data_IF_745127452223
#
_entry.id   IF_745127452223
#
_cell.length_a   1.000
_cell.length_b   1.000
_cell.length_c   1.000
_cell.angle_alpha   90.00
_cell.angle_beta   90.00
_cell.angle_gamma   90.00
#
_symmetry.space_group_name_H-M   'P 1'
#
loop_
_entity.id
_entity.type
_entity.pdbx_description
1 polymer ?
#
# COMPACT_ATOMS: atom_id res chain seq x y z
N UNK A 1 27.27 -3.56 -21.64
CA UNK A 1 27.00 -3.18 -20.45
C UNK A 1 28.19 -1.77 -19.85
N UNK A 2 27.05 -0.84 -20.02
CA UNK A 2 27.90 0.49 -19.13
C UNK A 2 28.12 0.50 -17.63
N UNK A 3 29.46 0.49 -17.57
CA UNK A 3 29.66 0.30 -15.80
C UNK A 3 30.79 1.45 -15.24
N UNK A 4 30.76 2.57 -16.43
CA UNK A 4 31.20 3.46 -15.86
C UNK A 4 30.76 4.44 -14.34
N UNK A 5 31.62 4.49 -13.47
CA UNK A 5 30.98 4.97 -12.23
C UNK A 5 29.81 6.62 -12.70
N UNK A 6 30.59 7.36 -13.91
CA UNK A 6 29.83 8.89 -13.70
C UNK A 6 28.46 7.83 -14.44
N UNK A 7 28.57 7.65 -15.51
CA UNK A 7 27.02 7.43 -16.11
C UNK A 7 26.19 6.66 -15.43
N UNK A 8 26.72 6.18 -14.47
CA UNK A 8 25.67 4.51 -13.37
C UNK A 8 25.27 5.43 -12.64
N UNK A 9 26.11 6.76 -11.91
CA UNK A 9 25.10 7.58 -11.25
C UNK A 9 24.41 8.75 -11.91
N UNK A 10 24.52 9.06 -13.28
CA UNK A 10 23.67 10.00 -14.15
C UNK A 10 22.25 9.27 -14.41
N UNK A 11 22.64 7.92 -14.10
CA UNK A 11 21.56 7.29 -14.30
C UNK A 11 20.07 7.04 -13.45
N UNK A 12 21.08 6.77 -12.14
CA UNK A 12 20.51 6.56 -10.98
C UNK A 12 19.40 7.76 -11.00
N UNK A 13 20.41 8.74 -10.80
CA UNK A 13 19.33 9.72 -10.24
C UNK A 13 18.64 10.18 -11.38
N UNK A 14 18.57 9.99 -12.27
CA UNK A 14 17.31 10.36 -13.61
C UNK A 14 16.20 9.47 -12.82
N UNK A 15 16.71 8.19 -13.02
CA UNK A 15 15.44 7.23 -12.06
C UNK A 15 14.72 7.72 -11.15
N UNK A 16 15.83 8.29 -9.92
CA UNK A 16 15.06 8.57 -9.14
C UNK A 16 14.37 10.10 -8.91
N UNK A 17 14.40 10.92 -10.02
CA UNK A 17 13.73 12.02 -10.10
C UNK A 17 12.42 11.86 -10.58
N UNK A 18 12.13 10.69 -12.02
CA UNK A 18 11.04 10.00 -12.43
C UNK A 18 10.20 9.34 -10.82
N UNK A 19 10.86 8.93 -10.40
CA UNK A 19 10.23 7.82 -8.54
C UNK A 19 9.58 9.26 -7.81
N UNK A 20 10.07 10.40 -7.60
CA UNK A 20 9.54 11.36 -7.20
C UNK A 20 8.51 12.21 -7.50
N UNK A 21 8.66 12.20 -9.06
CA UNK A 21 7.07 12.42 -9.64
C UNK A 21 5.93 11.58 -9.77
N UNK A 22 6.42 10.22 -10.12
CA UNK A 22 5.51 8.81 -9.79
C UNK A 22 4.82 8.78 -8.68
N UNK A 23 5.48 9.03 -7.60
CA UNK A 23 5.28 9.25 -6.04
C UNK A 23 3.66 10.13 -5.53
N UNK A 24 3.65 10.96 -6.41
CA UNK A 24 2.66 11.90 -6.40
C UNK A 24 1.16 11.67 -7.32
N UNK A 25 1.67 10.45 -8.70
CA UNK A 25 0.47 9.94 -9.20
C UNK A 25 -0.03 9.02 -8.29
N UNK A 26 0.65 8.50 -7.20
CA UNK A 26 -0.08 7.56 -6.61
C UNK A 26 -1.31 7.41 -5.76
N UNK A 27 -2.81 6.19 -6.15
CA UNK A 27 -4.09 6.72 -5.92
C UNK A 27 -3.29 5.95 -4.55
N UNK A 28 -4.65 6.31 -3.57
CA UNK A 28 -4.73 5.94 -2.33
C UNK A 28 -4.87 4.47 -2.52
N UNK A 29 -4.19 3.63 -1.12
CA UNK A 29 -4.77 2.65 -1.00
C UNK A 29 -6.31 2.14 -1.24
N UNK A 30 -6.80 1.11 -1.64
CA UNK A 30 -8.73 0.89 -1.34
C UNK A 30 -8.48 0.42 -0.17
N UNK A 31 -9.89 0.68 0.84
CA UNK A 31 -10.30 0.28 1.78
C UNK A 31 -11.84 -0.56 1.56
N UNK A 32 -11.47 -1.52 2.27
CA UNK A 32 -12.89 -2.61 2.72
C UNK A 32 -12.99 -2.48 4.18
N UNK A 33 -14.42 -2.01 4.09
CA UNK A 33 -14.95 -2.65 5.50
C UNK A 33 -15.34 -1.22 5.98
N UNK A 34 -15.68 -0.88 7.61
CA UNK A 34 -16.35 0.33 7.91
C UNK A 34 -15.10 0.74 8.66
N UNK A 35 -15.55 1.74 9.13
CA UNK A 35 -14.31 2.71 10.08
C UNK A 35 -14.63 2.61 11.76
N UNK A 36 -12.99 2.46 12.31
CA UNK A 36 -13.55 1.64 13.79
C UNK A 36 -13.00 0.29 13.75
N UNK A 37 -12.27 -0.96 12.88
CA UNK A 37 -12.02 -1.67 12.81
C UNK A 37 -10.81 -2.27 14.18
N UNK A 38 -11.13 -3.18 14.71
CA UNK A 38 -10.33 -3.45 15.77
C UNK A 38 -8.78 -4.15 14.95
N UNK A 39 -9.13 -4.57 14.04
CA UNK A 39 -7.67 -5.19 13.17
C UNK A 39 -7.57 -5.25 11.99
N UNK A 40 -6.69 -4.46 11.51
CA UNK A 40 -6.82 -3.91 9.85
C UNK A 40 -5.48 -5.26 9.13
N UNK A 41 -6.25 -5.42 8.33
CA UNK A 41 -5.40 -6.56 7.51
C UNK A 41 -4.71 -5.38 6.61
N UNK A 42 -3.76 -5.81 6.16
CA UNK A 42 -2.98 -4.81 5.19
C UNK A 42 -2.62 -6.16 3.95
N UNK A 43 -2.45 -5.96 2.62
CA UNK A 43 -2.31 -6.99 1.42
C UNK A 43 -2.21 -6.16 0.33
N UNK A 44 -1.85 -6.82 -0.97
CA UNK A 44 -1.56 -6.09 -2.14
C UNK A 44 -1.78 -7.24 -3.43
N UNK A 45 -1.74 -6.95 -4.50
CA UNK A 45 -1.81 -7.99 -5.35
C UNK A 45 -2.69 -8.81 -5.30
N UNK A 46 -2.67 -10.20 -5.43
CA UNK A 46 -3.41 -11.73 -5.87
C UNK A 46 -4.43 -11.92 -4.09
N UNK A 47 -3.84 -11.17 -3.22
CA UNK A 47 -4.63 -11.57 -1.78
C UNK A 47 -5.76 -10.31 -1.39
N UNK A 48 -6.28 -10.09 -2.59
CA UNK A 48 -7.37 -9.21 -2.35
C UNK A 48 -8.59 -9.97 -2.05
N UNK A 49 -8.81 -11.15 -2.79
CA UNK A 49 -10.03 -11.79 -2.42
C UNK A 49 -9.80 -12.34 -1.52
N UNK A 50 -9.11 -13.22 -0.85
CA UNK A 50 -8.69 -14.25 -0.14
C UNK A 50 -8.50 -13.25 1.74
N UNK A 51 -8.09 -12.04 1.38
CA UNK A 51 -8.00 -11.00 2.26
C UNK A 51 -9.47 -10.61 3.02
N UNK A 52 -10.08 -10.21 1.77
CA UNK A 52 -11.57 -10.00 1.69
C UNK A 52 -12.42 -10.58 2.04
N UNK A 53 -12.77 -11.94 1.68
CA UNK A 53 -13.24 -12.80 2.12
C UNK A 53 -12.84 -13.21 4.00
N UNK A 54 -12.11 -13.30 4.29
CA UNK A 54 -11.27 -13.10 6.24
C UNK A 54 -11.95 -11.51 6.25
N UNK A 55 -12.52 -10.64 5.90
CA UNK A 55 -13.06 -9.12 6.34
C UNK A 55 -14.54 -9.71 6.67
N UNK A 56 -15.18 -10.37 5.37
CA UNK A 56 -16.48 -10.55 5.46
C UNK A 56 -17.16 -11.69 6.79
N UNK A 57 -16.09 -13.03 6.31
CA UNK A 57 -16.33 -14.19 7.45
C UNK A 57 -16.21 -13.61 8.97
N UNK A 58 -15.35 -13.20 9.06
CA UNK A 58 -14.94 -12.53 10.73
C UNK A 58 -15.78 -11.49 11.25
N UNK A 59 -16.49 -10.75 10.43
CA UNK A 59 -17.53 -9.50 10.30
C UNK A 59 -18.66 -10.42 10.98
N UNK A 60 -18.67 -11.14 10.14
CA UNK A 60 -20.19 -12.03 11.06
C UNK A 60 -20.08 -12.92 12.23
N UNK A 61 -18.89 -12.76 12.45
CA UNK A 61 -18.48 -13.36 13.95
C UNK A 61 -18.63 -12.50 15.35
N UNK A 62 -19.03 -10.74 14.72
CA UNK A 62 -18.66 -9.65 15.51
C UNK A 62 -17.44 -9.63 15.54
N UNK A 63 -16.18 -9.41 14.68
CA UNK A 63 -15.16 -8.89 14.95
C UNK A 63 -15.05 -7.81 13.86
N UNK A 64 -14.36 -6.42 14.16
CA UNK A 64 -14.68 -5.19 13.36
C UNK A 64 -13.26 -5.50 12.80
N UNK A 65 -13.64 -5.78 11.41
CA UNK A 65 -12.10 -6.02 10.68
C UNK A 65 -12.46 -5.01 9.56
N UNK A 66 -11.11 -4.55 8.90
CA UNK A 66 -11.17 -3.76 7.78
C UNK A 66 -9.96 -4.74 6.82
N UNK A 67 -10.05 -4.23 5.39
CA UNK A 67 -9.08 -4.06 4.61
C UNK A 67 -8.31 -2.97 4.10
N UNK A 68 -7.10 -3.00 4.13
CA UNK A 68 -6.50 -2.21 2.90
C UNK A 68 -5.37 -2.75 2.28
N UNK A 69 -5.97 -3.11 0.99
CA UNK A 69 -5.33 -3.31 -0.36
C UNK A 69 -4.31 -2.37 -1.36
N UNK A 70 -3.34 -2.72 -1.39
CA UNK A 70 -2.33 -1.46 -1.63
C UNK A 70 -2.24 -2.07 -3.05
N UNK A 71 -2.94 -1.29 -4.20
CA UNK A 71 -2.78 -1.56 -5.22
C UNK A 71 -1.36 -1.79 -6.51
N UNK A 72 -0.72 -0.34 -5.79
CA UNK A 72 0.64 -0.08 -6.22
C UNK A 72 1.35 -0.22 -5.35
N UNK A 73 2.66 -1.03 -5.08
CA UNK A 73 3.40 -1.10 -4.19
C UNK A 73 5.08 -0.17 -4.08
N UNK A 74 5.56 -0.49 -5.45
CA UNK A 74 6.41 0.93 -5.61
C UNK A 74 5.84 1.89 -6.68
N UNK A 75 6.62 3.40 -6.43
CA UNK A 75 6.86 3.70 -5.12
C UNK A 75 6.12 3.54 -3.90
N UNK A 76 7.02 3.46 -2.57
CA UNK A 76 5.60 2.47 -1.31
C UNK A 76 5.11 4.24 -0.90
N UNK A 77 4.17 3.60 -1.16
CA UNK A 77 3.08 5.05 -0.68
C UNK A 77 2.87 5.08 0.95
N UNK A 78 4.14 5.58 1.90
CA UNK A 78 4.20 5.34 3.10
C UNK A 78 3.59 6.33 3.90
N UNK A 79 3.13 7.68 2.86
CA UNK A 79 2.64 9.26 3.85
C UNK A 79 0.96 8.55 3.65
N UNK A 80 0.38 8.40 2.72
CA UNK A 80 -0.93 7.58 2.66
C UNK A 80 -1.44 6.50 3.32
N UNK A 81 0.08 5.56 3.40
CA UNK A 81 -0.71 4.18 4.00
C UNK A 81 -0.75 4.40 5.53
N UNK A 82 0.35 5.54 5.98
CA UNK A 82 0.27 5.90 7.74
C UNK A 82 -0.98 6.79 7.95
N UNK A 83 -1.14 7.51 6.89
CA UNK A 83 -2.50 8.42 7.00
C UNK A 83 -3.80 7.30 7.08
N UNK A 84 -3.70 6.43 6.37
CA UNK A 84 -5.13 5.16 6.90
C UNK A 84 -4.75 4.19 8.16
N UNK A 85 -3.75 4.30 8.10
CA UNK A 85 -3.87 3.09 9.86
C UNK A 85 -3.24 4.52 10.86
N UNK A 86 -3.58 5.49 10.82
CA UNK A 86 -4.39 6.25 12.24
C UNK A 86 -5.12 6.08 13.15
N UNK A 87 -6.49 5.06 12.10
CA UNK A 87 -7.72 4.56 13.36
C UNK A 87 -7.38 3.39 13.42
N UNK A 88 -6.10 2.55 12.99
CA UNK A 88 -5.73 1.23 13.42
C UNK A 88 -5.51 0.91 14.75
N UNK A 89 -6.15 0.00 15.48
CA UNK A 89 -5.88 -0.42 16.60
C UNK A 89 -4.82 -1.36 16.51
N UNK A 90 -5.16 -2.84 15.98
CA UNK A 90 -4.04 -3.79 15.62
C UNK A 90 -3.59 -3.83 14.39
#
# INVERSE_FOLDING_TARGET
MIEDAGTRTAMVLKYLRKLGALSQEMGAPQTWGGPGAEVTLIGWGSTYSALGEVVDVVGRDGLKTNLIHMTKVWPFPAALLAERLRSARR
#
